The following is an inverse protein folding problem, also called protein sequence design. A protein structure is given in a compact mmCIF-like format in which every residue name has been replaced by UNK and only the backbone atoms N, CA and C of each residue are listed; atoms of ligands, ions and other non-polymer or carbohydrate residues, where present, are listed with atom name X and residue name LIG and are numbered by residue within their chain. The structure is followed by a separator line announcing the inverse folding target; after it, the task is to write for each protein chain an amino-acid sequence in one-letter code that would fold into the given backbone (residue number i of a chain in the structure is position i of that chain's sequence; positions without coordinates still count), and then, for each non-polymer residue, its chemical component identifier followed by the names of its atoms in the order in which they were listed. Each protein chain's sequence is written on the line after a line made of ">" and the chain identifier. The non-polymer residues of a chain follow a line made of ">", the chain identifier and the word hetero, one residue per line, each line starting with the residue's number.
data_IF_436767485318
#
_entry.id   IF_436767485318
#
_cell.length_a   1.000
_cell.length_b   1.000
_cell.length_c   1.000
_cell.angle_alpha   90.00
_cell.angle_beta   90.00
_cell.angle_gamma   90.00
#
_symmetry.space_group_name_H-M   'P 1'
#
loop_
_entity.id
_entity.type
_entity.pdbx_description
1 polymer ?
#
# COMPACT_ATOMS: atom_id res chain seq x y z
N UNK A 1 -0.24 11.11 6.16
CA UNK A 1 -1.20 10.91 5.50
C UNK A 1 -1.35 10.30 4.20
N UNK A 2 -2.37 9.03 3.75
CA UNK A 2 -2.24 8.06 2.96
C UNK A 2 -2.82 8.75 1.11
N UNK A 3 -2.08 8.06 0.35
CA UNK A 3 -1.87 8.71 -0.69
C UNK A 3 -2.55 7.06 -1.50
N UNK A 4 -3.27 7.33 -2.45
CA UNK A 4 -4.09 6.19 -3.55
C UNK A 4 -2.51 6.31 -4.46
N UNK A 5 -3.00 4.56 -4.21
CA UNK A 5 -1.59 4.21 -5.38
C UNK A 5 -2.39 3.17 -6.36
N UNK A 6 -3.29 2.32 -6.23
CA UNK A 6 -3.91 1.02 -6.73
C UNK A 6 -5.20 1.13 -6.85
N UNK A 7 -6.16 0.57 -7.65
CA UNK A 7 -7.24 -0.11 -7.15
C UNK A 7 -7.86 -1.28 -7.95
N UNK A 8 -7.65 -2.60 -7.21
CA UNK A 8 -8.14 -3.23 -8.14
C UNK A 8 -9.35 -4.01 -8.98
N UNK A 9 -9.71 -4.65 -9.96
CA UNK A 9 -10.68 -5.11 -10.42
C UNK A 9 -12.00 -5.99 -9.61
N UNK A 10 -11.59 -6.06 -8.36
CA UNK A 10 -12.58 -6.59 -7.61
C UNK A 10 -13.07 -5.56 -6.09
N UNK A 11 -12.28 -4.05 -6.64
CA UNK A 11 -12.78 -3.06 -5.96
C UNK A 11 -11.64 -3.17 -4.64
N UNK A 12 -10.67 -3.76 -4.70
CA UNK A 12 -9.48 -3.47 -3.56
C UNK A 12 -8.73 -2.36 -4.10
N UNK A 13 -8.94 -0.92 -2.80
CA UNK A 13 -8.38 -0.08 -3.00
C UNK A 13 -6.81 -0.17 -2.43
N UNK A 14 -5.48 -0.07 -2.42
CA UNK A 14 -4.12 0.28 -2.40
C UNK A 14 -3.64 1.80 -1.80
N UNK A 15 -3.49 1.94 -0.73
CA UNK A 15 -3.21 3.39 -0.73
C UNK A 15 -1.93 3.46 0.86
N UNK A 16 -0.69 4.03 0.57
CA UNK A 16 0.50 4.16 0.86
C UNK A 16 0.34 5.55 1.90
N UNK A 17 1.40 5.64 2.84
CA UNK A 17 1.45 6.43 3.51
C UNK A 17 3.14 7.26 2.96
N UNK A 18 3.39 8.64 3.28
CA UNK A 18 4.50 9.29 3.07
C UNK A 18 5.84 8.05 3.52
N UNK A 19 7.39 8.45 3.33
CA UNK A 19 8.25 8.23 4.71
C UNK A 19 7.97 8.06 5.38
N UNK A 20 8.15 7.20 6.45
CA UNK A 20 8.00 7.45 8.00
C UNK A 20 9.38 7.01 8.49
N UNK A 21 9.38 6.74 9.38
CA UNK A 21 11.44 6.45 10.41
C UNK A 21 10.66 6.09 11.78
N UNK A 22 11.30 4.54 11.71
CA UNK A 22 11.37 3.94 13.05
C UNK A 22 12.33 4.52 14.05
N UNK A 23 11.63 3.85 15.40
CA UNK A 23 12.68 4.40 16.38
C UNK A 23 14.51 4.40 16.43
N UNK A 24 14.96 4.05 15.28
CA UNK A 24 16.42 3.27 14.87
C UNK A 24 16.49 4.04 13.78
N UNK A 25 15.68 5.13 13.60
CA UNK A 25 15.54 6.17 12.14
C UNK A 25 15.73 5.56 10.94
N UNK A 26 15.16 4.48 10.71
CA UNK A 26 15.01 3.56 9.54
C UNK A 26 13.65 3.40 8.76
N UNK A 27 14.04 4.03 7.57
CA UNK A 27 12.84 4.11 6.47
C UNK A 27 12.00 3.39 6.16
N UNK A 28 10.37 3.19 6.34
CA UNK A 28 9.63 2.79 6.02
C UNK A 28 8.30 3.14 5.03
N UNK A 29 7.31 2.55 4.83
CA UNK A 29 6.19 2.86 4.41
C UNK A 29 5.34 1.96 5.13
N UNK A 30 3.74 2.52 5.19
CA UNK A 30 2.80 1.85 5.35
C UNK A 30 1.99 1.66 4.44
N UNK A 31 1.48 0.22 3.68
CA UNK A 31 0.76 0.50 2.91
C UNK A 31 -0.84 -0.17 3.49
N UNK A 32 -1.78 0.43 3.03
CA UNK A 32 -3.32 -0.47 3.54
C UNK A 32 -3.89 -0.19 2.26
N UNK A 33 -4.58 -1.71 2.28
CA UNK A 33 -5.35 -1.78 1.46
C UNK A 33 -6.87 -2.41 1.84
N UNK A 34 -7.42 -1.91 1.29
CA UNK A 34 -9.01 -2.41 2.04
C UNK A 34 -10.00 -2.59 0.28
N UNK A 35 -10.89 -3.66 0.69
CA UNK A 35 -12.09 -4.01 0.15
C UNK A 35 -13.18 -3.77 0.44
N UNK A 36 -13.91 -2.93 -0.44
CA UNK A 36 -15.44 -3.04 0.65
C UNK A 36 -16.27 -4.59 0.05
N UNK A 37 -17.36 -4.57 1.30
CA UNK A 37 -18.11 -5.81 1.22
C UNK A 37 -19.65 -5.44 1.41
N UNK A 38 -20.33 -6.06 1.77
CA UNK A 38 -21.34 -6.41 2.29
C UNK A 38 -21.46 -6.25 3.63
N UNK A 39 -21.63 -4.40 4.18
CA UNK A 39 -21.84 -4.98 5.59
C UNK A 39 -20.49 -4.42 6.62
N UNK A 40 -19.41 -4.15 5.51
CA UNK A 40 -18.13 -4.05 5.91
C UNK A 40 -17.01 -3.59 5.11
N UNK A 41 -15.80 -4.09 5.40
CA UNK A 41 -15.02 -4.34 4.72
C UNK A 41 -13.27 -5.36 4.88
N UNK A 42 -13.04 -5.83 4.00
CA UNK A 42 -11.48 -6.51 4.62
C UNK A 42 -10.75 -5.47 4.56
N UNK A 43 -9.87 -6.02 5.40
CA UNK A 43 -8.23 -4.94 4.96
C UNK A 43 -7.57 -5.75 5.73
N UNK A 44 -6.09 -4.93 5.26
CA UNK A 44 -4.76 -5.35 6.08
C UNK A 44 -3.93 -4.19 5.51
N UNK A 45 -2.72 -4.16 6.56
CA UNK A 45 -1.64 -3.46 6.41
C UNK A 45 -0.36 -4.44 5.91
N UNK A 46 0.38 -3.86 5.04
CA UNK A 46 1.88 -4.19 4.83
C UNK A 46 2.70 -2.98 5.29
N UNK A 47 4.09 -3.08 5.78
CA UNK A 47 5.11 -2.61 6.18
C UNK A 47 5.72 -2.65 5.18
N UNK A 48 6.61 -1.53 4.56
CA UNK A 48 7.73 -2.20 3.58
C UNK A 48 9.12 -1.32 3.87
N UNK A 49 10.43 -1.86 4.05
CA UNK A 49 10.42 -2.54 2.92
C UNK A 49 10.73 -4.63 3.23
N UNK A 50 9.85 -4.69 4.31
CA UNK A 50 10.60 -5.82 5.41
C UNK A 50 9.45 -6.27 4.72
N UNK A 51 8.22 -6.21 4.16
CA UNK A 51 6.85 -7.15 3.77
C UNK A 51 6.57 -7.71 4.96
N UNK A 52 6.70 -6.58 6.01
CA UNK A 52 5.33 -7.17 7.36
C UNK A 52 3.69 -7.19 7.15
N UNK A 53 3.10 -7.65 7.66
CA UNK A 53 1.59 -7.73 7.08
C UNK A 53 1.15 -7.93 8.03
N UNK A 54 -0.07 -7.22 9.11
CA UNK A 54 -0.57 -6.71 10.38
C UNK A 54 -1.97 -6.58 9.86
N UNK A 55 -2.64 -6.84 11.14
CA UNK A 55 -3.94 -6.00 11.11
C UNK A 55 -4.92 -6.46 9.55
N UNK A 56 -4.49 -8.53 9.52
CA UNK A 56 -5.48 -8.52 8.44
C UNK A 56 -6.76 -9.04 9.11
N UNK A 57 -8.06 -8.47 8.48
CA UNK A 57 -9.15 -8.95 8.51
C UNK A 57 -10.29 -8.92 7.31
N UNK A 58 -10.65 -10.00 7.08
CA UNK A 58 -11.89 -10.58 6.09
C UNK A 58 -11.02 -11.51 5.45
N UNK A 59 -9.45 -11.23 4.58
CA UNK A 59 -9.19 -11.73 3.95
C UNK A 59 -8.83 -13.02 4.05
N UNK A 60 -9.15 -14.02 3.16
CA UNK A 60 -8.55 -15.33 3.11
C UNK A 60 -6.90 -15.64 2.83
N UNK A 61 -6.59 -16.61 2.63
CA UNK A 61 -5.41 -16.78 2.73
C UNK A 61 -5.09 -16.37 0.90
N UNK A 62 -5.80 -17.09 0.05
CA UNK A 62 -5.74 -17.38 -1.37
C UNK A 62 -5.20 -15.37 -2.29
N UNK A 63 -6.50 -14.41 -1.19
CA UNK A 63 -6.55 -13.56 -0.84
C UNK A 63 -5.36 -12.66 -0.89
N UNK A 64 -4.32 -13.13 0.53
CA UNK A 64 -3.48 -12.26 0.75
C UNK A 64 -2.30 -12.60 -0.07
N UNK A 65 -2.30 -13.80 -0.16
CA UNK A 65 -1.20 -14.50 -1.40
C UNK A 65 -1.25 -13.40 -3.18
N UNK A 66 -2.30 -13.52 -3.25
CA UNK A 66 -2.67 -12.84 -4.19
C UNK A 66 -2.05 -10.79 -4.31
N UNK A 67 -2.39 -10.57 -2.72
CA UNK A 67 -2.07 -9.05 -2.60
C UNK A 67 -0.79 -9.31 -2.07
N UNK A 68 0.21 -9.93 -1.69
CA UNK A 68 1.40 -10.33 -1.49
C UNK A 68 2.08 -9.91 -2.96
N UNK A 69 1.64 -11.09 -3.72
CA UNK A 69 2.30 -10.66 -5.24
C UNK A 69 2.08 -9.17 -6.06
N UNK A 70 1.44 -8.83 -5.66
CA UNK A 70 0.89 -7.24 -6.60
C UNK A 70 1.88 -6.16 -5.12
N UNK A 71 1.86 -6.49 -4.14
CA UNK A 71 2.69 -5.81 -3.31
C UNK A 71 4.60 -5.83 -3.94
N UNK A 72 4.60 -7.30 -3.96
CA UNK A 72 5.96 -7.54 -4.32
C UNK A 72 6.51 -7.48 -5.52
N UNK A 73 5.57 -6.91 -6.21
CA UNK A 73 6.17 -6.48 -7.78
C UNK A 73 6.00 -4.85 -8.34
N UNK A 74 4.94 -4.48 -7.10
CA UNK A 74 4.86 -2.94 -6.94
C UNK A 74 5.85 -2.07 -5.64
N UNK A 75 6.15 -2.87 -5.28
CA UNK A 75 6.85 -2.20 -4.00
C UNK A 75 8.02 -0.90 -3.77
N UNK A 76 8.80 -1.32 -4.78
CA UNK A 76 10.08 -0.21 -5.79
C UNK A 76 8.92 0.82 -6.11
N UNK A 77 7.91 1.00 -6.73
CA UNK A 77 7.11 2.21 -6.99
C UNK A 77 6.58 2.70 -5.75
N UNK A 78 5.82 1.93 -4.76
CA UNK A 78 5.01 2.25 -3.67
C UNK A 78 6.07 3.26 -2.88
N UNK A 79 7.61 2.61 -2.82
CA UNK A 79 8.63 3.49 -1.78
C UNK A 79 9.23 4.89 -2.34
N UNK A 80 9.04 4.38 -4.02
CA UNK A 80 9.73 6.10 -4.78
C UNK A 80 8.53 7.12 -4.80
N UNK A 81 7.51 6.61 -4.81
CA UNK A 81 6.05 7.85 -4.77
C UNK A 81 5.78 7.96 -3.61
N UNK A 82 6.17 7.53 -2.67
CA UNK A 82 6.02 7.79 -1.19
C UNK A 82 7.25 9.12 -1.13
N UNK A 83 8.29 8.96 -1.11
CA UNK A 83 9.06 9.72 -1.54
C UNK A 83 9.07 11.01 -1.91
N UNK A 84 7.59 11.23 -3.00
CA UNK A 84 7.69 11.99 -3.75
C UNK A 84 6.69 12.72 -3.68
N UNK A 85 5.65 12.26 -1.91
CA UNK A 85 4.38 12.38 -1.67
C UNK A 85 3.05 12.08 -2.65
N UNK A 86 3.27 11.02 -2.90
CA UNK A 86 2.34 10.36 -3.63
C UNK A 86 2.09 9.77 -5.21
N UNK A 87 1.42 9.67 -5.77
CA UNK A 87 1.54 8.95 -7.03
C UNK A 87 1.42 10.39 -8.39
N UNK A 88 0.48 11.36 -8.52
CA UNK A 88 0.38 12.36 -8.87
C UNK A 88 0.05 13.59 -8.66
N UNK A 89 1.28 13.76 -8.33
CA UNK A 89 1.62 15.49 -7.96
C UNK A 89 1.94 16.62 -8.34
N UNK A 90 0.91 16.99 -9.07
CA UNK A 90 1.03 18.37 -9.76
C UNK A 90 1.73 17.79 -11.05
N UNK A 91 2.29 18.47 -11.68
CA UNK A 91 3.11 18.64 -13.47
C UNK A 91 4.17 17.14 -12.92
N UNK A 92 4.71 16.96 -11.65
CA UNK A 92 5.88 16.31 -12.04
C UNK A 92 5.57 14.65 -12.16
N UNK A 93 4.69 14.60 -12.26
CA UNK A 93 3.72 13.22 -12.58
C UNK A 93 3.64 12.74 -13.82
N UNK A 94 4.39 13.89 -15.09
CA UNK A 94 4.62 13.79 -16.38
C UNK A 94 5.64 13.70 -16.90
N UNK A 95 6.61 13.90 -15.77
CA UNK A 95 7.79 14.21 -16.22
C UNK A 95 8.94 13.02 -15.74
N UNK A 96 8.49 12.01 -15.21
CA UNK A 96 9.48 11.19 -14.45
C UNK A 96 10.13 10.05 -15.40
#
# INVERSE_FOLDING_TARGET
>A
MMHAFMQLNDGTEIVHSDILYDDNGKEYVKVYMEQPIFQGFKSAYCYLPEYKWTNIEGFNEVEIEHLKDIIKSTAHLIIRFARQGGLCHAANCFFE
#
